data_IF_098000422107
#
_entry.id   IF_098000422107
#
_cell.length_a   1.000
_cell.length_b   1.000
_cell.length_c   1.000
_cell.angle_alpha   90.00
_cell.angle_beta   90.00
_cell.angle_gamma   90.00
#
_symmetry.space_group_name_H-M   'P 1'
#
loop_
_entity.id
_entity.type
_entity.pdbx_description
1 polymer ?
#
# COMPACT_ATOMS: atom_id res chain seq x y z
N UNK A 1 7.47 13.17 -18.75
CA UNK A 1 8.09 13.92 -17.66
C UNK A 1 9.82 13.12 -17.41
N UNK A 2 10.53 13.75 -17.65
CA UNK A 2 11.68 13.78 -17.44
C UNK A 2 12.67 13.95 -16.09
N UNK A 3 13.54 12.46 -15.48
CA UNK A 3 13.69 12.15 -14.46
C UNK A 3 14.53 13.24 -13.35
N UNK A 4 15.34 14.21 -14.65
CA UNK A 4 15.58 16.02 -13.63
C UNK A 4 14.27 16.21 -13.02
N UNK A 5 13.29 16.25 -13.83
CA UNK A 5 12.17 17.25 -13.74
C UNK A 5 11.30 16.98 -12.31
N UNK A 6 11.18 14.74 -12.18
CA UNK A 6 10.94 14.61 -11.09
C UNK A 6 11.91 14.81 -9.77
N UNK A 7 13.10 15.03 -9.46
CA UNK A 7 13.94 14.93 -8.46
C UNK A 7 13.98 16.89 -7.95
N UNK A 8 13.56 17.48 -9.20
CA UNK A 8 12.90 18.57 -8.55
C UNK A 8 11.83 19.66 -8.08
N UNK A 9 11.13 18.23 -7.86
CA UNK A 9 9.78 18.47 -7.16
C UNK A 9 9.75 17.86 -5.43
N UNK A 10 10.94 17.13 -5.42
CA UNK A 10 11.10 16.56 -3.97
C UNK A 10 11.74 17.51 -3.03
N UNK A 11 10.64 17.78 -2.45
CA UNK A 11 11.06 18.80 -1.05
C UNK A 11 12.23 18.46 0.03
N UNK A 12 13.09 19.14 0.10
CA UNK A 12 13.73 19.25 0.93
C UNK A 12 13.63 19.85 2.67
N UNK A 13 13.44 18.92 3.53
CA UNK A 13 13.26 19.54 4.96
C UNK A 13 14.31 19.49 5.71
N UNK A 14 14.35 20.88 6.36
CA UNK A 14 15.59 21.33 7.08
C UNK A 14 15.11 20.93 8.61
N UNK A 15 15.72 20.20 9.65
CA UNK A 15 15.88 20.10 10.52
C UNK A 15 16.83 20.60 11.28
N UNK A 16 16.58 21.70 12.23
CA UNK A 16 17.45 22.07 13.47
C UNK A 16 17.89 21.33 14.82
N UNK A 17 18.74 20.52 15.40
CA UNK A 17 18.76 20.38 16.26
C UNK A 17 20.08 20.75 17.38
N UNK A 18 20.18 20.97 18.19
CA UNK A 18 21.28 21.06 19.53
C UNK A 18 22.54 20.99 18.95
N UNK A 19 22.75 19.92 17.85
CA UNK A 19 23.62 19.59 17.29
C UNK A 19 24.12 19.77 16.05
N UNK A 20 23.08 20.91 15.47
CA UNK A 20 23.30 21.25 14.32
C UNK A 20 22.11 21.58 12.84
N UNK A 21 22.19 21.89 11.85
CA UNK A 21 20.93 21.66 10.87
C UNK A 21 21.36 19.91 9.89
N UNK A 22 20.40 19.66 9.81
CA UNK A 22 20.30 18.24 8.90
C UNK A 22 19.17 18.75 7.60
N UNK A 23 19.54 18.31 6.80
CA UNK A 23 18.57 18.26 5.18
C UNK A 23 18.24 16.83 5.06
N UNK A 24 16.77 16.71 4.90
CA UNK A 24 16.40 15.04 4.48
C UNK A 24 15.38 15.64 3.34
N UNK A 25 15.45 14.87 2.12
CA UNK A 25 14.40 15.17 1.18
C UNK A 25 13.24 14.32 1.96
N UNK A 26 11.77 14.54 1.68
CA UNK A 26 10.56 14.33 2.57
C UNK A 26 10.45 12.25 2.47
N UNK A 27 10.83 11.85 1.70
CA UNK A 27 10.62 10.47 1.47
C UNK A 27 11.92 9.77 2.72
N UNK A 28 12.94 10.14 2.56
CA UNK A 28 13.74 9.89 3.57
C UNK A 28 13.26 10.44 5.18
N UNK A 29 12.97 11.57 5.12
CA UNK A 29 12.25 12.17 6.68
C UNK A 29 11.18 10.84 6.79
N UNK A 30 10.16 10.72 6.07
CA UNK A 30 9.00 9.67 5.84
C UNK A 30 9.66 8.14 6.62
N UNK A 31 10.63 7.78 5.66
CA UNK A 31 10.87 6.18 6.21
C UNK A 31 11.98 6.36 7.09
N UNK A 32 12.28 7.54 7.86
CA UNK A 32 12.66 7.66 9.26
C UNK A 32 11.38 7.30 10.24
N UNK A 33 10.34 8.25 10.02
CA UNK A 33 9.19 7.96 10.86
C UNK A 33 8.71 6.65 10.54
N UNK A 34 9.05 5.73 9.94
CA UNK A 34 8.68 4.37 9.60
C UNK A 34 7.41 4.21 9.07
N UNK A 35 7.08 5.42 8.01
CA UNK A 35 6.27 5.62 6.94
C UNK A 35 6.96 5.40 5.17
N UNK A 36 6.49 4.41 4.93
CA UNK A 36 6.58 3.51 3.60
C UNK A 36 5.82 4.45 2.41
N UNK A 37 5.61 5.03 1.41
CA UNK A 37 4.69 5.64 0.45
C UNK A 37 4.93 5.09 -0.90
N UNK A 38 4.12 4.18 -1.33
CA UNK A 38 4.14 3.59 -2.39
C UNK A 38 2.95 4.48 -3.38
N UNK A 39 3.22 5.42 -4.00
CA UNK A 39 3.06 6.39 -4.53
C UNK A 39 2.50 6.43 -6.18
N UNK A 40 3.57 5.21 -6.78
CA UNK A 40 3.88 4.65 -8.07
C UNK A 40 3.18 3.50 -8.86
N UNK A 41 3.55 2.95 -10.60
CA UNK A 41 3.11 2.18 -10.48
C UNK A 41 4.64 1.05 -10.05
N UNK A 42 3.70 -0.46 -9.72
CA UNK A 42 4.88 -1.26 -9.32
C UNK A 42 5.86 -2.14 -10.67
N UNK A 43 7.10 -1.80 -10.77
CA UNK A 43 8.08 -2.23 -11.47
C UNK A 43 9.20 -3.07 -10.39
N UNK A 44 10.17 -3.57 -11.03
CA UNK A 44 11.14 -3.98 -10.55
C UNK A 44 12.14 -3.05 -9.22
N UNK A 45 12.08 -1.83 -10.02
CA UNK A 45 12.91 -0.75 -9.16
C UNK A 45 12.37 -0.53 -8.02
N UNK A 46 10.98 0.09 -7.91
CA UNK A 46 10.08 0.46 -7.08
C UNK A 46 10.32 -0.93 -5.78
N UNK A 47 9.77 -1.74 -6.52
CA UNK A 47 9.83 -3.60 -5.63
C UNK A 47 11.16 -3.34 -4.54
N UNK A 48 11.99 -3.55 -5.47
CA UNK A 48 13.41 -3.59 -4.80
C UNK A 48 14.11 -2.64 -3.99
N UNK A 49 13.46 -1.14 -3.92
CA UNK A 49 13.48 0.18 -2.80
C UNK A 49 12.19 -0.58 -1.92
N UNK A 50 11.56 -0.61 -2.20
CA UNK A 50 10.18 -0.89 -0.78
C UNK A 50 10.75 -2.41 -0.38
N UNK A 51 11.17 -3.44 -0.82
CA UNK A 51 12.19 -4.21 -0.44
C UNK A 51 12.87 -3.86 0.59
N UNK A 52 13.82 -3.13 0.54
CA UNK A 52 15.01 -2.83 1.10
C UNK A 52 14.59 -1.68 1.99
N UNK A 53 13.32 -0.86 1.81
CA UNK A 53 13.22 -0.48 3.03
C UNK A 53 12.39 -1.04 4.20
N UNK A 54 11.55 -2.06 3.88
CA UNK A 54 10.74 -2.98 4.50
C UNK A 54 12.00 -3.25 5.68
N UNK A 55 13.44 -4.04 4.94
CA UNK A 55 14.24 -4.47 5.42
C UNK A 55 15.19 -3.90 6.42
N UNK A 56 15.12 -2.92 5.89
CA UNK A 56 15.93 -1.74 6.72
C UNK A 56 15.71 -1.17 8.36
N UNK A 57 14.17 -1.20 8.02
CA UNK A 57 13.27 -0.77 9.53
C UNK A 57 12.82 -1.63 10.42
N UNK A 58 13.32 -3.46 10.07
CA UNK A 58 13.18 -4.53 10.59
C UNK A 58 14.28 -4.62 11.16
N UNK A 59 15.24 -4.43 10.28
CA UNK A 59 17.10 -4.36 11.23
C UNK A 59 17.34 -3.31 12.32
N UNK A 60 15.75 -1.48 12.36
CA UNK A 60 16.12 -0.65 13.24
C UNK A 60 16.14 -1.30 14.12
N UNK A 61 14.37 -1.90 14.16
CA UNK A 61 13.56 -2.20 15.52
C UNK A 61 12.60 -3.38 14.87
N UNK A 62 12.45 -4.26 15.58
CA UNK A 62 11.65 -5.46 14.75
C UNK A 62 10.11 -5.88 15.52
N UNK A 63 9.81 -5.03 16.36
CA UNK A 63 8.38 -4.83 17.28
C UNK A 63 7.69 -3.55 16.40
N UNK A 64 8.48 -2.52 16.60
CA UNK A 64 8.07 -1.25 15.81
C UNK A 64 6.65 -1.05 14.94
N UNK A 65 6.02 -1.01 14.89
CA UNK A 65 5.17 -0.75 13.49
C UNK A 65 5.57 -0.32 12.07
N UNK A 66 4.93 -0.66 11.02
CA UNK A 66 5.71 0.28 9.57
C UNK A 66 4.43 0.50 9.18
N UNK A 67 4.57 1.88 8.92
CA UNK A 67 3.05 2.57 8.27
C UNK A 67 3.32 2.53 6.67
N UNK A 68 2.46 1.68 5.87
CA UNK A 68 2.41 2.02 4.26
C UNK A 68 1.21 2.23 3.32
N UNK A 69 1.57 3.86 3.21
CA UNK A 69 0.34 4.49 2.55
C UNK A 69 0.40 3.47 0.66
N UNK A 70 -0.53 3.86 0.32
CA UNK A 70 -1.04 3.29 -1.15
C UNK A 70 -1.51 4.10 -2.32
N UNK A 71 -0.95 4.33 -3.02
CA UNK A 71 -1.88 4.99 -4.28
C UNK A 71 -0.90 4.97 -5.60
N UNK A 72 -1.46 3.52 -6.01
CA UNK A 72 -0.59 2.73 -6.89
C UNK A 72 -2.24 2.06 -7.49
N UNK A 73 -1.36 2.50 -9.42
CA UNK A 73 -2.56 1.33 -9.78
C UNK A 73 -2.39 0.16 -9.78
N UNK A 74 -1.09 -0.31 -8.74
CA UNK A 74 -0.48 -2.15 -9.32
C UNK A 74 0.88 -2.07 -10.61
N UNK A 75 1.03 -3.29 -10.88
CA UNK A 75 1.46 -3.52 -12.23
C UNK A 75 2.39 -4.20 -12.19
N UNK A 76 3.77 -5.24 -12.40
CA UNK A 76 4.07 -6.62 -12.61
C UNK A 76 4.06 -7.24 -11.29
N UNK A 77 3.66 -8.82 -11.68
CA UNK A 77 2.84 -8.88 -10.79
C UNK A 77 4.45 -9.35 -9.82
N UNK A 78 5.19 -10.30 -10.58
CA UNK A 78 7.22 -10.76 -9.67
C UNK A 78 6.87 -9.72 -8.91
N UNK A 79 7.30 -8.18 -9.14
CA UNK A 79 7.37 -7.02 -8.43
C UNK A 79 6.65 -7.01 -7.46
N UNK A 80 5.31 -7.27 -7.87
CA UNK A 80 4.61 -7.10 -6.13
C UNK A 80 4.83 -8.04 -5.23
N UNK A 81 5.04 -9.38 -6.04
CA UNK A 81 5.13 -10.94 -5.00
C UNK A 81 6.11 -10.44 -4.16
N UNK A 82 7.32 -9.96 -4.76
CA UNK A 82 8.57 -9.78 -3.80
C UNK A 82 8.49 -8.67 -2.14
N UNK A 83 7.44 -7.74 -3.03
CA UNK A 83 7.10 -6.49 -2.13
C UNK A 83 5.80 -7.05 -0.81
N UNK A 84 5.07 -8.25 -1.43
CA UNK A 84 4.12 -9.18 -0.32
C UNK A 84 4.99 -9.68 0.58
N UNK A 85 6.05 -11.02 0.07
CA UNK A 85 6.92 -11.83 0.73
C UNK A 85 7.85 -11.14 1.60
N UNK A 86 8.30 -10.21 1.66
CA UNK A 86 8.94 -9.27 1.90
C UNK A 86 8.29 -8.81 3.45
N UNK A 87 7.09 -8.25 3.11
CA UNK A 87 5.96 -7.99 4.36
C UNK A 87 5.56 -9.02 5.23
N UNK A 88 5.50 -10.04 4.58
CA UNK A 88 4.93 -11.76 5.43
C UNK A 88 6.41 -12.30 6.33
N UNK A 89 7.31 -11.57 5.39
CA UNK A 89 8.52 -12.78 6.45
C UNK A 89 9.17 -11.41 7.43
N UNK A 90 9.17 -10.28 7.48
CA UNK A 90 9.64 -9.63 8.53
C UNK A 90 8.49 -9.47 9.81
N UNK A 91 8.71 -9.44 10.92
CA UNK A 91 8.51 -9.17 12.06
C UNK A 91 7.53 -8.37 12.55
N UNK A 92 7.96 -6.78 12.02
CA UNK A 92 7.26 -5.79 12.72
C UNK A 92 5.69 -5.90 11.96
N UNK A 93 4.75 -5.56 12.93
CA UNK A 93 2.90 -5.31 12.09
C UNK A 93 2.93 -3.91 11.02
N UNK A 94 2.60 -4.43 9.89
CA UNK A 94 2.12 -3.38 8.99
C UNK A 94 0.90 -2.70 8.98
N UNK A 95 0.39 -2.04 8.87
CA UNK A 95 -0.74 -0.85 8.85
C UNK A 95 -0.33 -0.93 7.33
N UNK A 96 -1.57 -0.70 6.67
CA UNK A 96 -1.31 -0.52 5.00
C UNK A 96 -2.95 1.01 5.36
N UNK A 97 -3.20 1.78 4.19
CA UNK A 97 -3.82 2.76 4.12
C UNK A 97 -3.76 3.03 2.55
N UNK A 98 -4.87 2.25 2.40
CA UNK A 98 -5.47 3.13 0.90
C UNK A 98 -5.47 4.56 0.38
N UNK A 99 -4.87 5.14 -0.50
CA UNK A 99 -5.19 6.96 -0.77
C UNK A 99 -5.30 7.27 -2.11
N UNK A 100 -6.22 7.62 -2.41
CA UNK A 100 -6.61 7.80 -4.12
C UNK A 100 -6.87 7.03 -4.40
N UNK A 101 -6.48 6.08 -5.27
CA UNK A 101 -6.52 4.77 -5.76
C UNK A 101 -5.42 4.02 -5.33
N UNK A 102 -6.04 2.66 -5.07
CA UNK A 102 -5.31 1.17 -5.13
C UNK A 102 -5.55 0.50 -5.89
N UNK A 103 -5.29 -0.23 -6.93
CA UNK A 103 -5.49 -0.83 -7.90
C UNK A 103 -4.78 -2.07 -8.14
N UNK A 104 -5.22 -3.50 -8.36
CA UNK A 104 -4.60 -4.79 -8.84
C UNK A 104 -3.77 -4.99 -7.65
N UNK A 105 -2.63 -5.24 -8.31
CA UNK A 105 -1.33 -5.36 -7.26
C UNK A 105 -1.38 -4.31 -5.94
N UNK A 106 -1.37 -3.25 -6.47
CA UNK A 106 -1.61 -2.45 -4.97
C UNK A 106 -2.96 -2.95 -3.82
N UNK A 107 -3.77 -3.47 -4.59
CA UNK A 107 -4.60 -3.74 -3.71
C UNK A 107 -4.42 -5.13 -2.78
N UNK A 108 -3.88 -5.94 -3.47
CA UNK A 108 -2.88 -7.40 -3.26
C UNK A 108 -2.19 -6.72 -1.69
N UNK A 109 -1.52 -5.80 -1.87
CA UNK A 109 -0.56 -4.94 -0.88
C UNK A 109 -1.44 -4.82 0.04
N UNK A 110 -2.07 -3.83 -0.26
CA UNK A 110 -3.35 -3.19 1.07
C UNK A 110 -3.94 -4.42 1.99
N UNK A 111 -4.32 -5.30 1.14
CA UNK A 111 -4.93 -6.26 1.87
C UNK A 111 -4.13 -7.53 2.79
N UNK A 112 -3.11 -7.36 2.77
CA UNK A 112 -1.54 -8.11 2.91
C UNK A 112 -1.05 -7.44 4.44
N UNK A 113 -1.93 -6.13 4.74
CA UNK A 113 -1.19 -5.47 5.88
C UNK A 113 -1.92 -6.57 6.72
N UNK A 114 -1.37 -6.30 8.06
CA UNK A 114 -1.37 -6.48 9.60
C UNK A 114 -3.05 -6.32 9.97
N UNK A 115 -3.63 -7.46 10.04
CA UNK A 115 -5.51 -8.03 10.08
C UNK A 115 -5.53 -6.51 11.36
N UNK A 116 -6.63 -5.94 11.37
CA UNK A 116 -7.40 -4.75 11.98
C UNK A 116 -6.29 -3.62 12.00
N UNK A 117 -5.28 -3.61 11.04
CA UNK A 117 -4.36 -2.23 11.04
C UNK A 117 -4.55 -1.59 9.24
N UNK A 118 -5.33 -1.94 8.81
CA UNK A 118 -5.68 -1.96 7.19
C UNK A 118 -6.51 -0.74 6.77
N UNK A 119 -6.43 0.56 6.25
CA UNK A 119 -6.98 1.41 6.40
C UNK A 119 -7.43 1.94 4.79
N UNK A 120 -8.65 2.77 5.19
CA UNK A 120 -9.23 3.42 3.37
C UNK A 120 -9.34 4.97 3.46
N UNK A 121 -8.59 5.47 3.04
CA UNK A 121 -9.40 7.10 3.47
C UNK A 121 -10.35 7.35 2.45
N UNK A 122 -11.67 8.36 3.16
CA UNK A 122 -12.76 8.25 2.79
C UNK A 122 -13.24 8.08 1.33
N UNK A 123 -12.16 9.14 0.45
CA UNK A 123 -12.48 8.87 -0.92
C UNK A 123 -11.51 7.87 -1.93
N UNK A 124 -10.57 6.98 -1.19
CA UNK A 124 -10.25 6.06 -2.11
C UNK A 124 -11.10 5.49 -2.61
N UNK A 125 -10.18 5.13 -3.99
CA UNK A 125 -10.92 3.80 -4.90
C UNK A 125 -10.21 2.93 -4.56
N UNK A 126 -10.36 1.64 -4.67
CA UNK A 126 -9.90 0.11 -4.61
C UNK A 126 -10.46 -0.63 -5.75
N UNK A 127 -9.55 -1.29 -6.25
CA UNK A 127 -10.03 -2.01 -7.63
C UNK A 127 -9.18 -3.52 -7.48
N UNK A 128 -9.90 -3.73 -8.17
CA UNK A 128 -9.64 -5.82 -8.05
C UNK A 128 -9.52 -6.28 -9.77
N UNK A 129 -8.93 -6.99 -10.39
CA UNK A 129 -9.10 -7.45 -11.87
C UNK A 129 -8.06 -8.85 -11.74
N UNK A 130 -8.25 -9.76 -12.35
CA UNK A 130 -6.91 -10.74 -12.59
C UNK A 130 -5.88 -10.61 -13.27
N UNK A 131 -4.74 -10.70 -13.12
CA UNK A 131 -3.74 -10.55 -14.13
C UNK A 131 -3.74 -10.79 -15.68
N UNK A 132 -3.09 -9.05 -16.08
CA UNK A 132 -3.39 -8.90 -17.30
C UNK A 132 -1.89 -9.31 -17.71
N UNK A 133 -1.95 -9.90 -19.22
CA UNK A 133 -0.73 -10.46 -19.65
C UNK A 133 -0.86 -10.75 -21.64
N UNK A 134 0.01 -11.14 -22.08
CA UNK A 134 0.49 -11.50 -23.66
C UNK A 134 0.69 -12.83 -23.46
N UNK A 135 1.26 -13.44 -24.80
CA UNK A 135 1.78 -14.57 -25.02
C UNK A 135 2.44 -14.63 -26.53
N UNK A 136 3.38 -14.06 -27.19
CA UNK A 136 3.95 -14.11 -28.38
C UNK A 136 5.46 -15.54 -28.99
N UNK A 137 5.17 -16.16 -29.55
CA UNK A 137 6.48 -17.04 -30.38
C UNK A 137 5.98 -17.92 -30.87
N UNK A 138 6.48 -19.37 -30.58
CA UNK A 138 5.87 -20.02 -30.79
C UNK A 138 5.05 -21.15 -30.38
N UNK A 139 3.70 -22.35 -30.30
CA UNK A 139 2.96 -22.59 -29.80
C UNK A 139 3.23 -23.38 -28.63
N UNK A 140 4.07 -23.83 -28.55
CA UNK A 140 5.26 -24.26 -27.35
C UNK A 140 5.53 -22.82 -26.10
N UNK A 141 5.65 -21.67 -27.05
CA UNK A 141 6.10 -21.13 -26.05
C UNK A 141 5.02 -20.21 -25.46
N UNK A 142 3.62 -19.86 -26.55
CA UNK A 142 2.61 -19.36 -25.84
C UNK A 142 2.20 -20.67 -24.54
N UNK A 143 1.92 -21.59 -25.24
CA UNK A 143 1.34 -22.73 -24.00
C UNK A 143 2.14 -22.93 -22.85
N UNK A 144 3.32 -22.68 -22.61
CA UNK A 144 4.54 -21.94 -21.32
C UNK A 144 3.85 -20.69 -20.51
N UNK A 145 3.75 -19.86 -21.53
CA UNK A 145 3.47 -18.89 -20.48
C UNK A 145 1.70 -18.69 -20.35
N UNK A 146 1.10 -19.16 -21.08
CA UNK A 146 -0.17 -19.42 -20.54
C UNK A 146 -0.28 -20.17 -19.31
N UNK A 147 0.03 -21.44 -19.13
CA UNK A 147 0.35 -22.24 -17.91
C UNK A 147 0.71 -21.04 -16.58
N UNK A 148 2.09 -20.28 -17.25
CA UNK A 148 2.20 -19.76 -16.10
C UNK A 148 1.72 -18.33 -15.51
N UNK A 149 0.64 -17.68 -16.44
CA UNK A 149 -0.04 -16.96 -16.00
C UNK A 149 -1.14 -17.38 -15.44
N UNK A 150 -1.84 -18.95 -15.71
CA UNK A 150 -2.68 -19.22 -14.88
C UNK A 150 -2.31 -19.78 -13.10
N UNK A 151 -1.28 -20.07 -12.88
CA UNK A 151 -0.51 -20.02 -12.26
C UNK A 151 -0.36 -18.87 -10.99
N UNK A 152 0.12 -17.62 -12.05
CA UNK A 152 0.22 -16.42 -11.20
C UNK A 152 -1.79 -16.36 -10.33
N UNK A 153 -2.86 -16.45 -11.74
CA UNK A 153 -3.89 -16.24 -11.56
C UNK A 153 -4.21 -16.93 -10.14
N UNK A 154 -3.72 -18.31 -9.91
CA UNK A 154 -4.53 -18.93 -9.01
C UNK A 154 -3.84 -18.60 -7.72
N UNK A 155 -2.20 -18.18 -7.49
CA UNK A 155 -1.58 -17.75 -6.59
C UNK A 155 -1.98 -16.88 -5.77
N UNK A 156 -2.77 -14.97 -6.52
CA UNK A 156 -3.17 -14.39 -6.55
C UNK A 156 -4.38 -14.18 -5.81
N UNK A 157 -5.51 -15.19 -6.20
CA UNK A 157 -6.12 -16.03 -5.65
C UNK A 157 -6.62 -16.07 -4.32
N UNK A 158 -5.43 -17.04 -4.24
CA UNK A 158 -5.09 -17.71 -3.03
C UNK A 158 -4.76 -16.43 -1.79
N UNK A 159 -3.77 -16.03 -2.38
CA UNK A 159 -3.42 -14.32 -1.66
C UNK A 159 -4.82 -13.92 -1.01
N UNK A 160 -5.35 -13.36 -2.07
CA UNK A 160 -6.72 -12.39 -1.66
C UNK A 160 -7.43 -13.15 -0.66
N UNK A 161 -8.00 -14.80 -0.78
CA UNK A 161 -8.74 -15.50 0.03
C UNK A 161 -8.42 -15.60 1.34
N UNK A 162 -7.02 -15.83 1.45
CA UNK A 162 -6.66 -15.53 2.97
C UNK A 162 -6.58 -14.31 3.70
N UNK A 163 -6.78 -13.05 2.83
CA UNK A 163 -6.64 -11.59 3.49
C UNK A 163 -7.56 -11.62 4.18
N UNK A 164 -8.95 -11.48 2.74
CA UNK A 164 -10.31 -11.00 3.10
C UNK A 164 -11.00 -12.25 3.74
N UNK A 165 -10.62 -13.47 3.38
CA UNK A 165 -11.86 -14.17 4.29
C UNK A 165 -12.95 -14.68 3.15
N UNK A 166 -12.72 -13.99 2.04
CA UNK A 166 -14.11 -14.07 1.02
C UNK A 166 -13.34 -15.79 0.09
N UNK A 167 -14.52 -16.27 -0.29
CA UNK A 167 -14.44 -17.78 -0.44
C UNK A 167 -14.11 -18.09 -1.98
N UNK A 168 -13.40 -18.69 -2.99
CA UNK A 168 -12.94 -18.64 -3.83
C UNK A 168 -13.74 -18.47 -4.84
N UNK A 169 -14.92 -18.93 -5.01
CA UNK A 169 -15.92 -18.78 -6.44
C UNK A 169 -16.26 -16.76 -6.30
N UNK A 170 -16.34 -16.36 -4.77
CA UNK A 170 -16.32 -14.92 -4.84
C UNK A 170 -15.42 -14.13 -5.44
N UNK A 171 -13.95 -14.64 -5.00
CA UNK A 171 -12.64 -13.75 -5.69
C UNK A 171 -12.69 -14.17 -6.74
N UNK A 172 -12.62 -15.37 -7.56
CA UNK A 172 -12.74 -15.89 -9.12
C UNK A 172 -13.59 -14.97 -9.86
N UNK A 173 -14.87 -14.59 -9.18
CA UNK A 173 -16.03 -13.88 -10.21
C UNK A 173 -15.43 -12.87 -9.97
N UNK A 174 -15.16 -11.81 -9.11
CA UNK A 174 -14.83 -10.10 -8.59
C UNK A 174 -13.82 -10.23 -9.22
N UNK A 175 -12.80 -10.89 -10.14
CA UNK A 175 -11.12 -10.63 -10.42
C UNK A 175 -11.59 -10.52 -11.74
N UNK A 176 -12.54 -11.09 -12.54
CA UNK A 176 -12.85 -12.25 -13.94
C UNK A 176 -12.58 -10.81 -14.61
N UNK A 177 -13.39 -9.18 -14.23
CA UNK A 177 -13.34 -8.05 -14.56
C UNK A 177 -12.94 -7.16 -13.56
N UNK A 178 -12.68 -5.63 -14.44
CA UNK A 178 -12.14 -4.75 -13.34
C UNK A 178 -13.94 -4.71 -12.30
N UNK A 179 -13.51 -4.92 -11.27
CA UNK A 179 -14.19 -4.73 -9.81
C UNK A 179 -13.76 -3.48 -8.79
N UNK A 180 -14.83 -1.99 -8.83
CA UNK A 180 -14.24 -1.29 -8.56
C UNK A 180 -15.01 -1.08 -7.53
N UNK A 181 -14.43 -0.24 -6.19
CA UNK A 181 -15.25 -0.34 -4.72
C UNK A 181 -14.24 0.89 -4.57
N UNK A 182 -15.75 1.73 -3.49
CA UNK A 182 -15.75 2.90 -2.73
C UNK A 182 -14.48 2.56 -1.24
N UNK A 183 -14.54 3.15 -0.37
CA UNK A 183 -13.43 2.56 1.13
C UNK A 183 -14.81 1.77 1.90
N UNK A 184 -16.05 1.71 1.82
CA UNK A 184 -16.92 1.42 2.89
C UNK A 184 -17.27 0.14 2.20
N UNK A 185 -17.10 -0.33 0.67
CA UNK A 185 -17.47 -1.58 0.12
C UNK A 185 -16.36 -2.65 0.43
N UNK A 186 -15.04 -1.51 0.81
CA UNK A 186 -13.72 -2.11 0.34
C UNK A 186 -13.61 -3.11 1.93
N UNK A 187 -14.30 -2.17 3.03
CA UNK A 187 -14.43 -3.18 4.48
C UNK A 187 -15.43 -4.02 4.60
N UNK A 188 -16.27 -3.83 3.89
CA UNK A 188 -17.70 -5.42 3.85
C UNK A 188 -17.01 -6.44 2.95
N UNK A 189 -15.98 -6.08 1.92
CA UNK A 189 -15.15 -7.27 1.21
C UNK A 189 -14.07 -7.87 2.01
N UNK A 190 -13.91 -6.96 2.97
CA UNK A 190 -12.55 -7.54 3.97
C UNK A 190 -11.33 -7.41 3.44
N UNK A 191 -10.98 -6.07 2.51
CA UNK A 191 -9.91 -5.96 1.67
C UNK A 191 -8.95 -4.88 3.17
N UNK A 192 -9.95 -4.04 3.35
CA UNK A 192 -9.75 -3.33 4.41
C UNK A 192 -10.68 -3.29 6.33
N UNK A 193 -9.61 -2.79 7.01
CA UNK A 193 -10.73 -2.91 8.29
C UNK A 193 -11.20 -1.99 8.99
N UNK A 194 -10.80 -0.70 8.40
CA UNK A 194 -11.56 0.62 9.14
C UNK A 194 -11.62 1.67 7.39
N UNK A 195 -12.50 2.48 7.96
CA UNK A 195 -12.09 3.69 6.64
C UNK A 195 -12.01 5.03 8.26
N UNK A 196 -10.95 5.46 7.57
CA UNK A 196 -10.34 6.39 8.58
C UNK A 196 -11.04 7.85 8.25
N UNK A 197 -12.04 7.84 9.00
CA UNK A 197 -12.96 9.33 9.11
C UNK A 197 -11.70 10.39 9.42
N UNK A 198 -12.59 11.93 8.41
CA UNK A 198 -11.77 12.82 9.52
C UNK A 198 -12.46 13.59 10.78
N UNK A 199 -11.28 13.44 11.49
CA UNK A 199 -11.90 13.61 12.98
C UNK A 199 -12.66 15.07 13.01
N UNK A 200 -13.72 15.45 13.86
CA UNK A 200 -14.52 16.71 13.77
C UNK A 200 -13.29 17.71 14.25
N UNK A 201 -12.97 18.44 13.74
CA UNK A 201 -12.09 19.60 14.22
C UNK A 201 -12.99 20.30 15.63
N UNK A 202 -12.33 19.95 16.11
CA UNK A 202 -13.22 20.30 18.14
C UNK A 202 -13.41 21.67 18.04
N UNK A 203 -14.60 22.06 18.21
CA UNK A 203 -15.01 23.48 18.54
C UNK A 203 -13.53 23.70 19.86
N UNK A 204 -13.14 24.51 19.42
CA UNK A 204 -12.40 25.52 20.53
C UNK A 204 -13.37 25.39 21.83
N UNK A 205 -12.59 24.73 22.85
CA UNK A 205 -13.66 24.99 24.30
C UNK A 205 -13.59 26.61 24.53
N UNK A 206 -14.12 27.53 24.15
CA UNK A 206 -14.50 28.70 24.49
C UNK A 206 -15.11 28.76 25.21
N UNK A 207 -14.70 28.56 26.72
CA UNK A 207 -15.42 28.92 27.89
C UNK A 207 -15.02 28.22 29.08
N UNK A 208 -13.83 29.16 29.46
CA UNK A 208 -13.48 29.28 30.63
C UNK A 208 -12.69 30.51 31.09
N UNK A 209 -12.91 31.47 31.16
CA UNK A 209 -12.75 32.75 31.56
C UNK A 209 -13.47 33.85 32.22
N UNK A 210 -14.69 33.56 32.39
CA UNK A 210 -15.87 34.13 33.08
C UNK A 210 -16.00 33.95 34.57
N UNK A 211 -15.09 33.82 35.46
CA UNK A 211 -15.52 34.32 36.83
C UNK A 211 -14.30 34.44 38.23
N UNK A 212 -13.20 35.51 37.55
CA UNK A 212 -12.63 36.11 38.42
C UNK A 212 -12.46 37.41 38.74
N UNK A 213 -13.90 38.38 38.74
CA UNK A 213 -14.14 39.73 39.08
C UNK A 213 -15.28 39.48 39.72
N UNK A 214 -15.31 39.08 41.15
CA UNK A 214 -16.03 39.56 42.35
C UNK A 214 -15.77 39.28 43.92
#
# INVERSE_FOLDING_TARGET
MDIAQINSLIPMVIETTGRGERAFDIYSLLLRNRLIFLGTPINDQVANLTVAQLLFLNQEDREAPINMYINSPGGQVYAGLAIYDAMQMISNPISTVAVGVTASFGTVLLAAGAKGQRYALPHATIHLHQPLGGAQGQVTDIEIQAKEFLRLRTKLNEILMKHTGQPEEVIERDTERDFWMDSHTAVDYGLVDEVLEAQPKGEEEKDKDKDKDK
#
